data_IF_175194694734
#
_entry.id   IF_175194694734
#
_cell.length_a   1.000
_cell.length_b   1.000
_cell.length_c   1.000
_cell.angle_alpha   90.00
_cell.angle_beta   90.00
_cell.angle_gamma   90.00
#
_symmetry.space_group_name_H-M   'P 1'
#
loop_
_entity.id
_entity.type
_entity.pdbx_description
1 polymer ?
#
# COMPACT_ATOMS: atom_id res chain seq x y z
N UNK A 1 46.56 -52.58 -30.79
CA UNK A 1 46.03 -53.40 -31.50
C UNK A 1 44.46 -54.21 -30.96
N UNK A 2 43.56 -54.43 -31.91
CA UNK A 2 42.58 -53.38 -32.82
C UNK A 2 41.23 -52.73 -32.81
N UNK A 3 40.79 -51.84 -33.32
CA UNK A 3 39.87 -51.72 -34.33
C UNK A 3 38.66 -51.46 -33.69
N UNK A 4 37.73 -50.35 -34.26
CA UNK A 4 37.36 -49.65 -35.18
C UNK A 4 36.17 -49.92 -35.81
N UNK A 5 35.26 -49.56 -36.12
CA UNK A 5 34.52 -49.60 -37.49
C UNK A 5 33.42 -50.72 -37.00
N UNK A 6 31.87 -50.46 -37.59
CA UNK A 6 31.05 -49.41 -38.59
C UNK A 6 29.92 -49.82 -38.60
N UNK A 7 28.80 -48.78 -38.57
CA UNK A 7 27.85 -48.70 -39.76
C UNK A 7 26.28 -49.46 -39.85
N UNK A 8 25.63 -48.38 -39.54
CA UNK A 8 24.56 -47.52 -40.75
C UNK A 8 23.34 -48.65 -41.31
N UNK A 9 22.40 -48.58 -40.93
CA UNK A 9 20.99 -48.49 -41.48
C UNK A 9 20.50 -48.21 -40.69
N UNK A 10 19.05 -47.99 -41.63
CA UNK A 10 18.59 -46.77 -42.40
C UNK A 10 16.83 -46.57 -42.50
N UNK A 11 16.36 -44.97 -42.70
CA UNK A 11 15.87 -44.47 -42.41
C UNK A 11 14.64 -45.21 -43.91
N UNK A 12 13.10 -44.84 -43.32
CA UNK A 12 12.53 -42.95 -43.51
C UNK A 12 10.94 -43.39 -42.94
N UNK A 13 10.13 -42.45 -42.78
CA UNK A 13 9.49 -41.33 -43.84
C UNK A 13 8.60 -40.06 -43.31
N UNK A 14 9.28 -39.32 -43.50
CA UNK A 14 7.95 -38.30 -43.77
C UNK A 14 6.60 -37.29 -43.30
N UNK A 15 7.23 -35.94 -43.29
CA UNK A 15 6.42 -35.18 -43.71
C UNK A 15 6.97 -33.91 -43.33
N UNK A 16 8.24 -33.45 -44.03
CA UNK A 16 8.09 -31.74 -45.05
C UNK A 16 6.90 -30.63 -44.81
N UNK A 17 7.87 -29.56 -44.64
CA UNK A 17 8.29 -28.61 -44.59
C UNK A 17 7.68 -27.71 -45.70
N UNK A 18 7.58 -25.93 -46.12
CA UNK A 18 8.04 -24.57 -45.08
C UNK A 18 7.46 -24.23 -45.68
N UNK A 19 7.74 -22.73 -44.78
CA UNK A 19 7.34 -21.53 -45.11
C UNK A 19 7.92 -21.13 -46.48
N UNK A 20 7.55 -19.92 -47.36
CA UNK A 20 8.47 -18.79 -47.30
C UNK A 20 8.27 -17.94 -49.05
N UNK A 21 8.05 -17.02 -48.93
CA UNK A 21 7.95 -15.86 -50.27
C UNK A 21 7.33 -14.91 -50.19
N UNK A 22 7.66 -13.57 -50.32
CA UNK A 22 7.33 -12.38 -50.19
C UNK A 22 7.22 -11.98 -51.91
N UNK A 23 6.52 -11.17 -52.49
CA UNK A 23 6.83 -9.58 -53.12
C UNK A 23 5.17 -9.32 -54.08
N UNK A 24 5.09 -8.35 -53.58
CA UNK A 24 4.18 -7.24 -54.51
C UNK A 24 2.97 -7.49 -55.53
N UNK A 25 2.20 -6.76 -55.27
CA UNK A 25 1.28 -6.67 -56.60
C UNK A 25 -0.18 -6.41 -56.76
N UNK A 26 -0.65 -5.39 -56.97
CA UNK A 26 -1.93 -4.78 -58.03
C UNK A 26 -3.62 -5.61 -57.02
N UNK A 27 -3.94 -4.00 -56.61
CA UNK A 27 -5.34 -3.99 -56.76
C UNK A 27 -6.45 -3.95 -56.06
N UNK A 28 -6.65 -3.24 -54.56
CA UNK A 28 -7.83 -2.98 -54.02
C UNK A 28 -8.57 -1.98 -54.99
N UNK A 29 -10.09 -2.64 -54.77
CA UNK A 29 -11.42 -1.69 -55.75
C UNK A 29 -12.00 -1.32 -54.58
N UNK A 30 -11.75 0.19 -55.10
CA UNK A 30 -13.04 1.36 -54.77
C UNK A 30 -14.11 0.76 -54.03
N UNK A 31 -14.57 0.60 -52.53
CA UNK A 31 -16.32 0.75 -52.09
C UNK A 31 -16.26 2.03 -50.99
N UNK A 32 -16.85 2.62 -51.57
CA UNK A 32 -17.42 4.07 -50.41
C UNK A 32 -18.37 2.91 -49.84
N UNK A 33 -17.88 3.01 -48.61
CA UNK A 33 -18.55 3.14 -47.51
C UNK A 33 -18.95 4.30 -46.24
N UNK A 34 -20.47 4.93 -47.17
CA UNK A 34 -20.58 6.15 -46.41
C UNK A 34 -20.49 6.15 -44.46
N UNK A 35 -19.50 6.75 -43.66
CA UNK A 35 -19.70 6.56 -42.88
C UNK A 35 -20.97 6.50 -42.34
N UNK A 36 -21.84 5.22 -41.32
CA UNK A 36 -22.48 5.63 -40.29
C UNK A 36 -22.03 5.49 -39.03
N UNK A 37 -21.01 6.27 -38.45
CA UNK A 37 -20.01 6.61 -36.98
C UNK A 37 -21.71 7.17 -36.63
N UNK A 38 -22.56 6.08 -35.24
CA UNK A 38 -22.97 6.03 -34.48
C UNK A 38 -22.82 7.47 -33.98
N UNK A 39 -23.27 8.56 -33.72
CA UNK A 39 -22.78 9.83 -32.73
C UNK A 39 -22.88 8.76 -31.49
N UNK A 40 -22.76 7.98 -30.79
CA UNK A 40 -22.92 7.94 -29.22
C UNK A 40 -22.72 8.65 -28.18
N UNK A 41 -24.02 9.54 -28.27
CA UNK A 41 -23.77 10.81 -27.69
C UNK A 41 -23.00 11.08 -26.21
N UNK A 42 -22.00 11.94 -26.24
CA UNK A 42 -21.91 12.12 -24.98
C UNK A 42 -22.49 12.71 -23.95
N UNK A 43 -23.27 11.45 -23.07
CA UNK A 43 -23.95 12.19 -22.02
C UNK A 43 -23.00 13.14 -21.07
N UNK A 44 -23.91 14.01 -21.03
CA UNK A 44 -23.46 15.16 -19.88
C UNK A 44 -23.16 14.94 -19.10
N UNK A 45 -21.91 15.36 -18.09
CA UNK A 45 -21.53 15.34 -17.45
C UNK A 45 -22.38 16.30 -16.63
N UNK A 46 -23.19 16.18 -15.41
CA UNK A 46 -23.73 17.44 -14.60
C UNK A 46 -22.24 18.14 -14.54
N UNK A 47 -22.94 19.50 -14.36
CA UNK A 47 -21.45 20.27 -13.41
C UNK A 47 -20.50 19.92 -12.40
N UNK A 48 -19.39 19.56 -12.86
CA UNK A 48 -18.34 19.85 -11.66
C UNK A 48 -18.73 20.71 -10.56
N UNK A 49 -19.13 20.56 -9.29
CA UNK A 49 -19.23 21.62 -8.75
C UNK A 49 -17.76 21.71 -7.74
N UNK A 50 -16.97 22.50 -8.16
CA UNK A 50 -15.62 23.46 -8.04
C UNK A 50 -15.25 22.86 -5.90
N UNK A 51 -14.48 21.99 -5.38
CA UNK A 51 -14.48 22.11 -3.87
C UNK A 51 -13.98 23.32 -3.55
N UNK A 52 -14.57 23.19 -2.37
CA UNK A 52 -14.50 25.18 -1.85
C UNK A 52 -14.32 24.69 -0.20
N UNK A 53 -13.79 23.57 0.34
CA UNK A 53 -13.65 23.09 1.06
C UNK A 53 -12.79 21.78 1.45
N UNK A 54 -11.75 21.77 2.25
CA UNK A 54 -10.89 20.22 2.41
C UNK A 54 -10.79 20.17 3.88
N UNK A 55 -11.00 18.38 3.78
CA UNK A 55 -10.74 18.24 5.50
C UNK A 55 -10.03 16.93 5.67
N UNK A 56 -9.08 17.17 6.66
CA UNK A 56 -8.14 16.17 6.84
C UNK A 56 -8.43 15.83 8.20
N UNK A 57 -8.81 14.18 8.32
CA UNK A 57 -9.88 13.59 9.19
C UNK A 57 -8.45 12.69 9.93
N UNK A 58 -8.22 12.66 11.22
CA UNK A 58 -7.52 11.74 12.09
C UNK A 58 -8.35 11.03 12.40
N UNK A 59 -7.87 9.64 11.85
CA UNK A 59 -8.86 8.15 12.93
C UNK A 59 -8.08 7.32 13.55
N UNK A 60 -8.83 6.64 14.49
CA UNK A 60 -8.32 5.16 14.63
C UNK A 60 -8.89 4.41 13.80
N UNK A 61 -8.33 3.00 13.66
CA UNK A 61 -8.42 1.56 13.16
C UNK A 61 -8.32 0.67 13.98
N UNK A 62 -9.47 0.33 15.05
CA UNK A 62 -9.72 -0.30 15.83
C UNK A 62 -9.66 -2.01 15.68
N UNK A 63 -9.72 -2.96 16.46
CA UNK A 63 -9.28 -4.28 16.53
C UNK A 63 -10.73 -4.77 15.46
N UNK A 64 -11.69 -4.62 15.73
CA UNK A 64 -12.82 -4.84 14.61
C UNK A 64 -12.68 -4.84 13.04
N UNK A 65 -11.97 -3.52 12.98
CA UNK A 65 -11.63 -3.47 11.67
C UNK A 65 -10.44 -3.50 10.86
N UNK A 66 -9.47 -4.95 11.55
CA UNK A 66 -7.93 -5.30 11.42
C UNK A 66 -7.79 -6.15 10.37
N UNK A 67 -9.08 -6.49 10.17
CA UNK A 67 -8.83 -7.56 8.94
C UNK A 67 -9.47 -6.88 7.54
N UNK A 68 -9.89 -6.15 7.73
CA UNK A 68 -10.33 -5.16 6.41
C UNK A 68 -8.88 -4.90 5.35
N UNK A 69 -9.19 -5.26 3.91
CA UNK A 69 -8.48 -4.92 2.97
C UNK A 69 -8.75 -3.28 2.59
N UNK A 70 -7.86 -2.74 2.12
CA UNK A 70 -7.72 -1.03 1.88
C UNK A 70 -8.90 -1.14 0.89
N UNK A 71 -9.56 -1.75 0.35
CA UNK A 71 -10.30 -1.16 -0.79
C UNK A 71 -11.83 -1.38 0.11
N UNK A 72 -11.78 -2.20 1.20
CA UNK A 72 -13.06 -2.14 2.02
C UNK A 72 -13.30 -1.15 2.90
N UNK A 73 -11.66 -0.57 3.61
CA UNK A 73 -11.81 0.40 4.50
C UNK A 73 -12.61 1.96 3.02
N UNK A 74 -11.55 2.05 1.93
CA UNK A 74 -12.34 2.81 1.27
C UNK A 74 -13.71 3.08 1.02
N UNK A 75 -14.12 1.64 0.47
CA UNK A 75 -15.86 1.47 0.52
C UNK A 75 -16.55 1.76 1.57
N UNK A 76 -16.29 1.76 2.86
CA UNK A 76 -16.82 1.79 3.97
C UNK A 76 -16.99 3.33 4.19
N UNK A 77 -15.64 4.07 4.37
CA UNK A 77 -14.98 5.44 4.47
C UNK A 77 -16.60 6.25 3.32
N UNK A 78 -16.76 5.99 1.92
CA UNK A 78 -17.67 6.41 1.03
C UNK A 78 -18.79 6.32 1.53
N UNK A 79 -19.11 5.42 2.04
CA UNK A 79 -20.68 4.87 2.61
C UNK A 79 -20.78 5.57 3.49
N UNK A 80 -20.41 6.00 4.46
CA UNK A 80 -20.04 6.96 5.44
C UNK A 80 -20.72 8.21 4.84
N UNK A 81 -19.41 8.71 4.66
CA UNK A 81 -19.55 9.95 3.77
C UNK A 81 -21.21 10.04 3.13
N UNK A 82 -21.68 9.17 2.46
CA UNK A 82 -22.59 9.12 1.61
C UNK A 82 -24.10 9.00 2.56
N UNK A 83 -23.75 8.85 3.52
CA UNK A 83 -25.05 8.81 4.45
C UNK A 83 -24.84 9.66 5.58
N UNK A 84 -23.87 10.85 5.50
CA UNK A 84 -23.75 11.93 6.10
C UNK A 84 -24.44 12.96 6.51
N UNK A 85 -25.01 13.30 4.88
CA UNK A 85 -25.47 14.21 4.46
C UNK A 85 -24.49 15.19 3.90
N UNK A 86 -23.17 15.26 4.49
CA UNK A 86 -22.22 16.38 3.99
C UNK A 86 -22.20 16.67 2.42
N UNK A 87 -22.21 18.00 1.94
CA UNK A 87 -22.21 17.71 0.75
C UNK A 87 -20.97 18.08 0.15
N UNK A 88 -20.57 16.39 -0.24
CA UNK A 88 -19.04 15.73 -0.34
C UNK A 88 -18.65 15.93 -1.76
N UNK A 89 -18.06 17.07 -2.15
CA UNK A 89 -17.56 16.48 -3.95
C UNK A 89 -17.04 15.28 -4.25
N UNK A 90 -17.65 15.24 -5.81
CA UNK A 90 -17.50 13.76 -6.22
C UNK A 90 -16.24 13.95 -6.85
N UNK A 91 -15.57 12.64 -7.68
CA UNK A 91 -14.39 13.31 -8.62
C UNK A 91 -14.50 12.93 -9.72
N UNK A 92 -14.15 13.55 -10.54
CA UNK A 92 -13.94 13.39 -12.10
C UNK A 92 -14.19 12.88 -12.83
N UNK A 93 -14.32 10.85 -12.01
CA UNK A 93 -14.17 9.61 -12.52
C UNK A 93 -15.69 9.01 -13.13
N UNK A 94 -15.31 8.23 -12.78
CA UNK A 94 -16.64 6.97 -13.76
C UNK A 94 -17.59 6.67 -12.55
N UNK A 95 -18.77 7.14 -12.07
CA UNK A 95 -19.52 7.47 -10.71
C UNK A 95 -19.14 8.20 -9.57
N UNK A 96 -19.89 9.53 -9.51
CA UNK A 96 -19.58 10.12 -8.62
C UNK A 96 -19.32 10.12 -7.41
N UNK A 97 -18.46 8.86 -7.25
CA UNK A 97 -18.06 8.61 -5.58
C UNK A 97 -17.58 9.38 -5.18
N UNK A 98 -17.73 9.65 -3.55
CA UNK A 98 -16.67 10.73 -3.11
C UNK A 98 -15.36 10.42 -2.84
N UNK A 99 -14.59 11.58 -3.52
CA UNK A 99 -12.90 11.11 -3.64
C UNK A 99 -12.44 11.10 -2.28
N UNK A 100 -11.92 10.51 -1.79
CA UNK A 100 -11.18 10.11 -0.81
C UNK A 100 -9.54 10.24 -0.79
N UNK A 101 -8.94 10.81 -0.44
CA UNK A 101 -7.65 10.68 -0.36
C UNK A 101 -6.85 10.01 1.25
N UNK A 102 -6.23 8.80 1.18
CA UNK A 102 -5.16 8.46 2.24
C UNK A 102 -3.99 8.41 2.17
N UNK A 103 -3.42 8.62 3.52
CA UNK A 103 -1.84 9.24 3.65
C UNK A 103 -1.11 8.08 3.18
N UNK A 104 -1.84 6.77 3.90
CA UNK A 104 -1.14 5.26 3.10
C UNK A 104 -2.34 4.57 3.38
N UNK A 105 -2.31 2.73 3.07
CA UNK A 105 -2.93 1.76 3.21
C UNK A 105 -2.59 1.42 4.65
N UNK A 106 -3.36 1.22 5.50
CA UNK A 106 -2.89 0.31 6.52
C UNK A 106 -3.31 -1.45 6.42
N UNK A 107 -2.06 -2.34 6.24
CA UNK A 107 -2.01 -3.70 5.99
C UNK A 107 -2.97 -4.44 6.62
N UNK A 108 -3.36 -5.65 5.94
CA UNK A 108 -3.85 -6.59 6.92
C UNK A 108 -3.84 -7.06 8.13
N UNK A 109 -4.18 -7.49 8.98
CA UNK A 109 -3.91 -7.66 10.33
C UNK A 109 -3.88 -6.95 11.06
N UNK A 110 -3.59 -6.01 10.49
CA UNK A 110 -2.88 -4.22 11.75
C UNK A 110 -4.07 -3.53 12.03
N UNK A 111 -3.86 -2.70 13.23
CA UNK A 111 -4.61 -1.47 14.04
C UNK A 111 -3.98 -0.40 13.55
N UNK A 112 -4.39 0.60 13.92
CA UNK A 112 -4.10 1.79 13.62
C UNK A 112 -4.18 2.79 14.56
N UNK A 113 -3.32 3.68 15.43
CA UNK A 113 -3.69 4.40 16.20
C UNK A 113 -4.10 6.09 15.83
N UNK A 114 -3.44 6.39 14.59
CA UNK A 114 -3.70 7.80 13.91
C UNK A 114 -3.38 8.24 12.74
N UNK A 115 -4.38 7.52 11.73
CA UNK A 115 -4.22 7.30 10.48
C UNK A 115 -4.98 9.08 10.35
N UNK A 116 -4.62 8.88 8.34
CA UNK A 116 -4.91 10.15 8.30
C UNK A 116 -5.94 10.09 6.58
N UNK A 117 -7.23 10.55 6.83
CA UNK A 117 -7.55 10.81 5.13
C UNK A 117 -8.04 12.13 5.14
N UNK A 118 -8.26 12.81 3.72
CA UNK A 118 -8.75 13.50 3.19
C UNK A 118 -9.68 13.64 2.25
N UNK A 119 -11.10 14.26 2.64
CA UNK A 119 -12.27 14.74 1.46
C UNK A 119 -12.51 16.05 1.44
N UNK A 120 -12.92 16.61 -0.01
CA UNK A 120 -13.52 17.75 -0.18
C UNK A 120 -15.17 18.46 -0.14
N UNK A 121 -15.44 19.27 0.42
CA UNK A 121 -16.93 19.64 0.13
C UNK A 121 -17.07 20.81 -0.94
N UNK A 122 -17.85 20.66 -1.52
CA UNK A 122 -19.21 21.37 -2.11
C UNK A 122 -19.13 22.79 -1.52
N UNK A 123 -19.40 22.92 -0.12
CA UNK A 123 -19.57 24.36 0.30
C UNK A 123 -19.24 24.49 1.67
N UNK A 124 -18.34 25.33 2.00
CA UNK A 124 -17.45 25.64 3.12
C UNK A 124 -18.93 25.30 4.43
N UNK A 125 -18.94 24.46 5.58
CA UNK A 125 -18.93 24.16 6.57
C UNK A 125 -18.17 24.43 7.95
N UNK A 126 -18.95 24.74 9.20
CA UNK A 126 -18.63 25.01 10.30
C UNK A 126 -17.87 23.62 10.92
N UNK A 127 -16.85 23.18 11.66
CA UNK A 127 -16.23 22.65 12.07
C UNK A 127 -16.68 21.16 12.83
N UNK A 128 -17.93 22.24 14.39
CA UNK A 128 -19.24 21.64 14.63
C UNK A 128 -19.90 20.57 13.53
N UNK A 129 -20.22 21.44 12.28
CA UNK A 129 -21.23 20.86 11.82
C UNK A 129 -20.71 19.29 10.70
N UNK A 130 -19.15 19.23 10.59
CA UNK A 130 -18.38 18.26 9.73
C UNK A 130 -18.32 17.15 11.01
N UNK A 131 -17.70 17.75 12.40
CA UNK A 131 -17.76 16.94 12.88
C UNK A 131 -18.86 15.76 13.47
N UNK A 132 -19.56 16.80 14.19
CA UNK A 132 -20.61 16.34 14.04
C UNK A 132 -21.84 15.19 13.13
N UNK A 133 -21.56 15.23 11.66
CA UNK A 133 -21.94 14.38 10.78
C UNK A 133 -20.82 13.67 10.72
N UNK A 134 -19.36 12.91 11.18
CA UNK A 134 -18.65 12.33 11.08
C UNK A 134 -18.80 11.35 12.03
N UNK A 135 -19.16 12.19 13.40
CA UNK A 135 -19.22 11.27 14.28
C UNK A 135 -20.24 10.15 14.42
N UNK A 136 -21.34 10.94 13.92
CA UNK A 136 -22.70 9.81 13.40
C UNK A 136 -22.81 8.28 12.72
N UNK A 137 -21.83 9.08 11.92
CA UNK A 137 -21.66 7.94 10.40
C UNK A 137 -20.44 7.11 10.78
N UNK A 138 -19.37 7.15 11.24
CA UNK A 138 -18.59 6.60 10.92
C UNK A 138 -18.58 5.07 10.80
N UNK A 139 -17.32 4.68 10.07
CA UNK A 139 -17.42 2.96 10.10
C UNK A 139 -17.20 2.35 11.17
N UNK A 140 -17.80 1.37 11.06
CA UNK A 140 -17.77 0.60 12.56
C UNK A 140 -16.34 -0.22 12.78
N UNK A 141 -15.73 -0.08 14.03
CA UNK A 141 -14.28 -0.36 14.14
C UNK A 141 -13.32 0.67 13.71
N UNK A 142 -13.64 2.01 13.65
CA UNK A 142 -13.36 3.55 13.66
C UNK A 142 -13.62 4.25 14.35
N UNK A 143 -12.60 5.35 15.07
CA UNK A 143 -12.77 6.25 15.60
C UNK A 143 -12.51 7.50 15.74
N UNK A 144 -13.28 8.84 15.49
CA UNK A 144 -12.83 9.72 14.90
C UNK A 144 -11.76 10.78 15.86
N UNK A 145 -10.55 10.77 15.52
CA UNK A 145 -9.87 11.85 16.81
C UNK A 145 -9.87 12.64 16.76
N UNK A 146 -9.56 13.71 15.47
CA UNK A 146 -9.37 14.92 15.23
C UNK A 146 -9.72 15.36 13.57
N UNK A 147 -9.76 16.85 13.59
CA UNK A 147 -10.39 16.91 12.17
C UNK A 147 -9.53 18.48 11.34
N UNK A 148 -9.27 19.38 10.65
CA UNK A 148 -8.49 20.20 10.62
C UNK A 148 -9.62 20.65 8.90
N UNK A 149 -9.76 21.67 9.02
CA UNK A 149 -10.28 22.58 7.85
C UNK A 149 -8.68 22.91 6.97
N UNK A 150 -8.01 22.47 5.92
CA UNK A 150 -6.32 22.42 5.25
C UNK A 150 -6.93 23.29 4.01
N UNK A 151 -6.18 24.02 3.32
CA UNK A 151 -6.30 24.96 2.39
C UNK A 151 -6.54 23.73 1.04
N UNK A 152 -6.90 24.40 0.18
CA UNK A 152 -7.50 23.35 -0.97
C UNK A 152 -5.87 23.07 -1.96
N UNK A 153 -5.22 24.50 -1.91
CA UNK A 153 -3.80 23.91 -2.72
C UNK A 153 -3.24 23.27 -1.84
N UNK A 154 -3.13 22.75 -0.96
CA UNK A 154 -2.15 21.96 0.02
C UNK A 154 -1.54 21.01 -0.75
N UNK A 155 -0.15 20.49 -0.82
CA UNK A 155 0.30 19.35 -1.21
C UNK A 155 -0.54 17.72 -0.75
N UNK A 156 -1.18 16.89 -1.39
CA UNK A 156 -1.37 15.39 -1.04
C UNK A 156 -1.00 15.54 0.57
N UNK A 157 -1.98 14.89 1.48
CA UNK A 157 -1.58 14.07 2.06
C UNK A 157 -0.56 12.72 2.39
N UNK A 158 -0.61 12.11 0.94
CA UNK A 158 0.23 10.76 0.50
C UNK A 158 1.62 11.64 0.12
N UNK A 159 1.57 12.68 -0.78
CA UNK A 159 2.68 13.50 -0.61
C UNK A 159 3.81 13.45 0.36
N UNK A 160 2.92 14.52 1.56
CA UNK A 160 3.36 14.65 2.80
C UNK A 160 4.34 13.70 3.50
N UNK A 161 3.77 12.19 3.26
CA UNK A 161 3.97 10.96 4.22
C UNK A 161 5.77 10.92 4.13
N UNK A 162 6.50 10.76 5.01
CA UNK A 162 8.06 10.96 5.31
C UNK A 162 7.89 9.69 5.75
N UNK A 163 7.63 9.62 6.96
CA UNK A 163 7.68 8.02 7.75
C UNK A 163 6.16 7.75 9.20
N UNK A 164 6.92 6.69 9.48
CA UNK A 164 5.61 5.84 10.01
C UNK A 164 6.21 5.15 11.11
N UNK A 165 5.93 5.17 12.41
CA UNK A 165 6.00 4.90 13.62
C UNK A 165 4.75 3.54 13.59
N UNK A 166 5.77 2.23 14.19
CA UNK A 166 4.93 1.11 14.35
C UNK A 166 5.38 0.21 15.57
N UNK A 167 4.84 0.07 16.53
CA UNK A 167 4.51 -1.04 17.47
C UNK A 167 4.36 -2.43 17.67
N UNK A 168 5.20 -3.42 17.49
CA UNK A 168 5.39 -4.56 17.52
C UNK A 168 5.26 -5.58 19.01
N UNK A 169 4.28 -6.31 18.80
CA UNK A 169 4.37 -7.18 20.17
C UNK A 169 4.91 -8.40 19.77
N UNK A 170 5.78 -9.25 19.93
CA UNK A 170 6.49 -9.68 19.45
C UNK A 170 6.76 -11.42 20.37
N UNK A 171 6.26 -13.06 20.04
CA UNK A 171 6.24 -14.00 21.06
C UNK A 171 7.17 -13.79 21.73
N UNK A 172 7.53 -14.17 23.05
CA UNK A 172 8.40 -14.22 23.87
C UNK A 172 8.38 -15.40 24.92
N UNK A 173 9.54 -16.11 25.24
CA UNK A 173 9.28 -17.08 26.09
C UNK A 173 9.28 -16.38 27.32
N UNK A 174 8.61 -17.30 28.74
CA UNK A 174 8.63 -16.85 30.03
C UNK A 174 9.45 -17.27 31.16
N UNK A 175 9.78 -16.12 31.53
CA UNK A 175 11.06 -16.58 32.63
C UNK A 175 12.31 -16.97 32.41
N UNK A 176 13.38 -17.60 32.87
CA UNK A 176 14.98 -17.77 32.52
C UNK A 176 15.18 -17.57 31.20
N UNK A 177 14.33 -17.78 30.30
CA UNK A 177 14.56 -17.85 28.84
C UNK A 177 14.63 -16.37 27.93
N UNK A 178 13.09 -15.72 28.63
CA UNK A 178 12.86 -14.36 28.90
C UNK A 178 14.05 -13.54 27.76
N UNK A 179 15.03 -13.47 29.14
CA UNK A 179 16.36 -12.47 29.21
C UNK A 179 17.44 -12.80 27.88
N UNK A 180 17.41 -14.13 27.65
CA UNK A 180 18.38 -14.53 26.66
C UNK A 180 17.74 -14.37 25.63
N UNK A 181 16.43 -14.29 25.58
CA UNK A 181 16.03 -13.58 23.88
C UNK A 181 15.69 -12.45 23.95
N UNK A 182 15.28 -11.31 24.71
CA UNK A 182 15.87 -9.97 24.81
C UNK A 182 17.15 -9.92 24.62
N UNK A 183 17.79 -10.32 25.22
CA UNK A 183 19.47 -10.02 24.71
C UNK A 183 19.51 -10.06 23.29
N UNK A 184 19.62 -11.39 22.60
CA UNK A 184 19.15 -11.86 21.22
C UNK A 184 18.58 -10.69 20.49
N UNK A 185 17.21 -10.37 20.90
CA UNK A 185 16.31 -9.21 19.66
C UNK A 185 17.46 -7.98 20.22
N UNK A 186 17.81 -7.58 21.04
CA UNK A 186 18.78 -6.47 20.99
C UNK A 186 20.19 -6.41 20.20
N UNK A 187 20.91 -7.44 20.43
CA UNK A 187 21.87 -7.69 19.69
C UNK A 187 21.53 -7.87 17.53
N UNK A 188 20.37 -8.24 17.69
CA UNK A 188 19.76 -8.39 16.08
C UNK A 188 19.75 -6.53 15.73
N UNK A 189 18.92 -5.96 16.62
CA UNK A 189 18.45 -4.85 16.50
C UNK A 189 19.38 -3.83 16.08
N UNK A 190 20.82 -4.15 16.96
CA UNK A 190 22.00 -3.75 16.81
C UNK A 190 22.93 -3.41 15.49
N UNK A 191 22.26 -4.77 14.92
CA UNK A 191 23.61 -5.36 13.91
C UNK A 191 22.37 -4.97 12.84
N UNK A 192 21.41 -5.22 12.40
CA UNK A 192 20.41 -4.19 11.53
C UNK A 192 20.69 -2.72 11.80
N UNK A 193 20.99 -1.93 12.80
CA UNK A 193 20.94 -0.44 12.52
C UNK A 193 22.33 -0.31 11.82
N UNK A 194 23.63 -1.25 12.72
CA UNK A 194 24.80 -0.91 12.33
C UNK A 194 25.00 -1.23 10.40
N UNK A 195 24.12 -2.47 9.66
CA UNK A 195 24.35 -2.55 8.42
C UNK A 195 24.78 -1.79 7.78
N UNK A 196 25.39 -1.54 6.68
CA UNK A 196 25.14 -0.84 5.67
C UNK A 196 24.67 -0.60 4.60
N UNK A 197 24.18 -1.90 4.52
CA UNK A 197 23.08 -2.14 3.18
C UNK A 197 22.42 -3.42 4.28
N UNK A 198 20.98 -3.69 3.52
CA UNK A 198 20.10 -4.79 4.00
C UNK A 198 19.35 -5.48 3.11
N UNK A 199 19.96 -6.14 2.14
CA UNK A 199 18.94 -6.66 0.76
C UNK A 199 17.85 -7.14 1.17
N UNK A 200 16.62 -7.44 0.48
CA UNK A 200 15.43 -8.10 0.59
C UNK A 200 14.82 -8.39 -0.13
N UNK A 201 14.06 -9.91 -0.14
CA UNK A 201 13.23 -10.00 -2.15
C UNK A 201 12.38 -9.19 -1.94
N UNK A 202 11.79 -8.63 -3.39
CA UNK A 202 10.76 -7.59 -3.19
C UNK A 202 10.28 -8.26 -4.51
N UNK A 203 8.74 -8.41 -4.33
CA UNK A 203 8.11 -8.98 -5.78
C UNK A 203 7.75 -7.39 -6.15
N UNK A 204 8.15 -7.33 -7.33
CA UNK A 204 7.39 -5.91 -8.41
C UNK A 204 6.72 -6.57 -9.32
N UNK A 205 5.30 -6.11 -9.99
CA UNK A 205 5.02 -7.01 -10.80
C UNK A 205 5.35 -7.55 -12.35
N UNK A 206 7.03 -7.83 -12.29
CA UNK A 206 7.59 -8.37 -13.33
C UNK A 206 8.48 -9.29 -12.60
N UNK A 207 8.72 -9.82 -11.53
CA UNK A 207 9.27 -11.21 -11.01
C UNK A 207 10.06 -10.36 -9.61
N UNK A 208 10.80 -11.03 -8.63
CA UNK A 208 12.02 -11.42 -7.86
C UNK A 208 12.69 -10.51 -8.07
N UNK A 209 12.50 -8.90 -7.69
CA UNK A 209 13.54 -7.81 -7.36
C UNK A 209 14.41 -8.16 -5.78
N UNK A 210 15.46 -7.45 -5.67
CA UNK A 210 15.97 -6.58 -4.75
C UNK A 210 16.07 -5.64 -3.68
N UNK A 211 15.81 -5.04 -2.90
CA UNK A 211 15.92 -4.23 -2.61
C UNK A 211 16.57 -3.98 -1.37
N UNK A 212 17.64 -2.48 -1.03
CA UNK A 212 17.53 -2.22 -0.01
C UNK A 212 16.67 -1.84 1.28
N UNK A 213 16.65 -2.78 1.96
CA UNK A 213 15.98 -2.51 3.51
C UNK A 213 16.34 -0.69 4.50
N UNK A 214 17.49 -1.33 4.59
CA UNK A 214 18.02 -0.18 5.60
C UNK A 214 18.40 1.45 5.43
N UNK A 215 18.31 2.06 4.43
CA UNK A 215 17.59 3.28 4.61
C UNK A 215 16.30 3.85 5.02
N UNK A 216 15.47 2.84 4.69
CA UNK A 216 13.61 2.75 5.39
C UNK A 216 13.85 2.48 6.85
N UNK A 217 15.34 2.43 7.45
CA UNK A 217 14.76 1.81 9.04
C UNK A 217 15.35 2.79 10.01
N UNK A 218 14.35 4.03 10.02
CA UNK A 218 15.16 5.12 10.67
C UNK A 218 15.60 4.96 12.07
N UNK A 219 14.62 4.41 12.83
CA UNK A 219 14.90 3.84 14.19
C UNK A 219 14.10 2.45 14.22
N UNK A 220 14.76 1.67 15.53
CA UNK A 220 14.69 -0.16 15.71
C UNK A 220 15.12 0.34 17.00
N UNK A 221 14.30 -0.37 17.91
CA UNK A 221 14.03 -0.75 19.58
C UNK A 221 13.41 -1.85 19.85
N UNK A 222 14.49 -2.18 20.81
CA UNK A 222 13.52 -3.26 21.71
C UNK A 222 12.90 -2.22 23.36
N UNK A 223 12.05 -2.52 23.73
CA UNK A 223 11.96 -2.97 25.07
C UNK A 223 11.27 -3.98 25.81
N UNK A 224 12.22 -3.64 27.09
CA UNK A 224 11.95 -4.83 27.79
C UNK A 224 10.34 -5.16 28.83
N UNK A 225 10.11 -5.49 28.39
CA UNK A 225 8.41 -6.23 28.94
C UNK A 225 8.18 -7.41 28.66
N UNK A 226 6.79 -8.01 29.05
CA UNK A 226 6.30 -9.20 28.53
C UNK A 226 5.10 -8.80 28.10
N UNK A 227 4.59 -9.04 27.50
CA UNK A 227 5.57 -9.47 26.05
C UNK A 227 6.40 -8.52 25.34
N UNK A 228 7.49 -8.92 24.65
CA UNK A 228 8.64 -8.42 24.09
C UNK A 228 8.37 -7.30 22.65
N UNK A 229 8.38 -5.79 23.40
CA UNK A 229 8.00 -4.53 22.72
C UNK A 229 8.89 -4.02 21.88
N UNK A 230 8.64 -4.50 20.40
CA UNK A 230 9.21 -3.51 19.28
C UNK A 230 8.96 -2.37 18.67
N UNK A 231 9.25 -0.98 18.82
CA UNK A 231 9.32 0.23 18.31
C UNK A 231 9.84 0.60 17.28
N UNK A 232 9.10 0.55 15.74
CA UNK A 232 10.22 1.40 14.77
C UNK A 232 9.55 2.17 14.21
N UNK A 233 10.55 3.18 14.04
CA UNK A 233 10.14 4.65 12.57
C UNK A 233 10.61 3.75 11.38
N UNK A 234 9.53 3.95 10.03
CA UNK A 234 10.15 3.42 8.81
C UNK A 234 9.71 4.81 7.97
N UNK A 235 11.15 4.53 7.19
CA UNK A 235 10.94 6.28 6.63
C UNK A 235 9.99 5.57 5.06
N UNK A 236 9.31 6.43 3.99
CA UNK A 236 9.23 6.35 2.90
C UNK A 236 10.21 7.01 1.63
N UNK A 237 10.48 6.08 1.21
CA UNK A 237 11.60 6.89 -0.13
C UNK A 237 10.50 6.95 -1.24
N UNK A 238 10.76 7.94 -2.29
CA UNK A 238 9.82 8.01 -3.32
C UNK A 238 10.53 6.61 -4.67
N UNK A 239 11.95 6.32 -4.53
CA UNK A 239 12.50 5.56 -5.38
C UNK A 239 12.45 4.19 -4.75
N UNK A 240 12.49 3.98 -3.63
CA UNK A 240 13.36 2.84 -3.03
C UNK A 240 11.38 1.94 -2.56
N UNK A 241 10.42 3.23 -2.38
CA UNK A 241 9.20 2.59 -1.73
C UNK A 241 9.15 2.85 -0.37
N UNK A 242 8.21 2.04 0.43
CA UNK A 242 8.34 1.75 1.92
C UNK A 242 8.40 0.50 2.44
N UNK A 243 9.05 0.34 3.48
CA UNK A 243 9.68 -0.56 4.47
C UNK A 243 8.29 -1.02 5.80
N UNK A 244 7.51 -2.13 5.40
CA UNK A 244 6.73 -2.67 6.03
C UNK A 244 7.45 -3.51 7.76
N UNK A 245 6.65 -3.33 8.50
CA UNK A 245 7.17 -4.29 9.98
C UNK A 245 7.72 -5.10 9.83
N UNK A 246 6.86 -6.29 8.63
CA UNK A 246 6.68 -7.46 8.76
C UNK A 246 8.47 -8.34 7.44
N UNK A 247 8.98 -7.07 7.13
CA UNK A 247 9.74 -6.60 6.04
C UNK A 247 10.90 -6.98 7.29
N UNK A 248 11.02 -5.95 8.37
CA UNK A 248 11.77 -5.79 9.30
C UNK A 248 12.27 -6.70 10.05
N UNK A 249 10.35 -7.62 10.50
CA UNK A 249 10.73 -9.33 11.62
C UNK A 249 11.72 -10.35 10.59
N UNK A 250 11.56 -9.80 9.11
CA UNK A 250 12.04 -11.13 8.40
C UNK A 250 13.70 -10.74 8.63
N UNK A 251 13.62 -9.50 8.45
CA UNK A 251 15.46 -9.38 8.85
C UNK A 251 15.67 -9.48 10.25
N UNK A 252 15.34 -9.34 11.13
CA UNK A 252 15.33 -9.69 13.02
C UNK A 252 15.47 -11.28 12.76
N UNK A 253 14.49 -11.72 12.14
CA UNK A 253 14.44 -13.38 11.80
C UNK A 253 15.93 -14.31 11.47
N UNK A 254 16.21 -13.49 10.01
CA UNK A 254 17.32 -14.04 9.81
C UNK A 254 18.74 -14.13 10.50
N UNK A 255 18.96 -12.33 11.14
CA UNK A 255 20.05 -12.03 11.85
C UNK A 255 20.23 -12.57 13.24
N UNK A 256 19.47 -13.30 14.08
CA UNK A 256 19.20 -14.18 14.66
C UNK A 256 18.96 -15.89 14.91
N UNK A 257 18.67 -15.83 13.04
CA UNK A 257 18.63 -17.51 12.93
C UNK A 257 17.50 -18.02 13.93
N UNK A 258 16.53 -17.64 14.03
CA UNK A 258 15.09 -18.30 14.57
C UNK A 258 14.02 -16.99 13.92
N UNK A 259 13.11 -18.22 13.88
CA UNK A 259 11.71 -17.11 13.68
C UNK A 259 11.10 -16.03 13.89
N UNK A 260 10.95 -14.73 13.97
CA UNK A 260 10.21 -14.04 15.06
C UNK A 260 8.98 -13.77 14.50
N UNK A 261 7.81 -14.18 15.41
CA UNK A 261 6.84 -14.12 14.81
C UNK A 261 6.18 -12.92 15.68
N UNK A 262 5.24 -12.08 14.99
CA UNK A 262 3.90 -11.11 15.82
C UNK A 262 3.08 -11.20 16.62
N UNK A 263 2.84 -10.97 17.13
CA UNK A 263 1.21 -11.30 17.91
C UNK A 263 0.36 -10.18 17.82
N UNK A 264 0.91 -9.20 17.40
CA UNK A 264 0.27 -8.01 16.76
C UNK A 264 1.15 -6.54 16.41
N UNK A 265 0.71 -5.71 15.81
CA UNK A 265 1.17 -5.17 14.92
C UNK A 265 -0.15 -3.85 15.05
N UNK A 266 0.21 -2.78 15.25
CA UNK A 266 -0.05 -1.20 15.70
C UNK A 266 0.36 -0.34 14.88
N UNK A 267 0.15 0.52 13.89
CA UNK A 267 0.55 1.78 13.51
C UNK A 267 0.67 2.86 14.12
N UNK A 268 1.51 3.75 15.08
CA UNK A 268 1.01 4.56 16.02
C UNK A 268 0.31 5.77 15.60
N UNK A 269 0.92 6.12 14.08
CA UNK A 269 0.97 7.14 13.86
C UNK A 269 1.91 7.31 12.45
N UNK A 270 1.10 8.60 11.38
CA UNK A 270 1.95 8.80 10.29
C UNK A 270 2.47 10.02 10.46
N UNK A 271 3.80 10.20 9.89
CA UNK A 271 4.70 11.84 9.74
C UNK A 271 4.82 12.05 8.46
N UNK A 272 4.01 13.70 8.79
CA UNK A 272 4.21 14.50 7.45
C UNK A 272 5.73 15.30 7.24
N UNK A 273 6.26 16.08 6.61
CA UNK A 273 6.90 16.59 6.19
C UNK A 273 6.73 18.00 6.35
N UNK A 274 5.43 18.38 6.88
CA UNK A 274 5.08 19.60 7.72
C UNK A 274 5.49 19.47 9.22
N UNK A 275 5.98 18.34 9.51
CA UNK A 275 5.79 18.39 11.27
C UNK A 275 7.13 17.53 11.64
N UNK A 276 8.08 18.10 10.42
CA UNK A 276 9.88 17.53 10.61
C UNK A 276 11.01 18.73 10.36
#
# INVERSE_FOLDING_TARGET
>A
MPRLFSGVTARPDAWTDPALGATLGLGWPTRSIVGQTTRRALRSRGPMIEPRQRWRVFFQRGPEARDLAHSQVVERWEAALAGSALPVAAGAGQRGRVRLAFAAPVPLGMTAEREILEFLLEQPLPITEVRAALRAHLPSGHGLLDLHDVWLGAPSVASLLVAMDYRVQVHSEVGAAQRTELSQLATGVSRILAAPRLDRPHLKGGGPTTRDLRPLIESLTVADSPPALLAMRLRTDPSIGFARPEDVLLALSDEIGREIVAESIVRERLILADEV
#
